data_IF_024206984664
#
_entry.id   IF_024206984664
#
_cell.length_a   1.000
_cell.length_b   1.000
_cell.length_c   1.000
_cell.angle_alpha   90.00
_cell.angle_beta   90.00
_cell.angle_gamma   90.00
#
_symmetry.space_group_name_H-M   'P 1'
#
loop_
_entity.id
_entity.type
_entity.pdbx_description
1 polymer ?
#
# COMPACT_ATOMS: atom_id res chain seq x y z
N UNK A 1 -55.22 32.77 39.21
CA UNK A 1 -56.04 32.11 37.95
C UNK A 1 -55.13 32.57 37.11
N UNK A 2 -54.15 31.99 36.56
CA UNK A 2 -53.12 32.80 35.52
C UNK A 2 -53.26 31.64 34.22
N UNK A 3 -53.65 32.38 33.47
CA UNK A 3 -53.68 31.55 31.67
C UNK A 3 -52.54 31.25 31.40
N UNK A 4 -52.36 30.02 31.14
CA UNK A 4 -50.72 29.11 30.07
C UNK A 4 -50.62 29.58 28.67
N UNK A 5 -49.52 30.55 28.35
CA UNK A 5 -49.23 30.82 26.93
C UNK A 5 -48.89 29.62 26.35
N UNK A 6 -49.65 29.70 25.52
CA UNK A 6 -48.84 28.82 23.97
C UNK A 6 -47.72 29.04 23.54
N UNK A 7 -46.95 28.38 23.78
CA UNK A 7 -45.36 28.97 22.70
C UNK A 7 -45.64 27.79 21.63
N UNK A 8 -46.44 27.62 20.44
CA UNK A 8 -46.00 27.76 19.34
C UNK A 8 -44.88 28.41 18.27
N UNK A 9 -43.78 27.94 18.29
CA UNK A 9 -42.60 28.38 17.27
C UNK A 9 -41.91 27.30 16.43
N UNK A 10 -42.84 26.76 15.52
CA UNK A 10 -42.27 26.15 14.52
C UNK A 10 -41.31 26.91 13.79
N UNK A 11 -40.61 27.15 14.01
CA UNK A 11 -39.47 28.13 12.79
C UNK A 11 -38.63 26.92 12.34
N UNK A 12 -38.59 26.67 10.97
CA UNK A 12 -37.55 26.20 10.19
C UNK A 12 -36.60 26.67 10.62
N UNK A 13 -34.95 25.81 10.55
CA UNK A 13 -34.02 26.37 10.77
C UNK A 13 -33.34 26.39 9.47
N UNK A 14 -33.19 27.24 8.51
CA UNK A 14 -32.36 27.06 7.27
C UNK A 14 -30.99 27.41 7.85
N UNK A 15 -30.95 25.72 7.51
CA UNK A 15 -29.02 25.32 7.91
C UNK A 15 -29.09 24.97 6.17
N UNK A 16 -28.52 26.80 5.57
CA UNK A 16 -27.58 26.10 4.29
C UNK A 16 -26.01 26.72 4.84
N UNK A 17 -25.65 25.62 5.53
CA UNK A 17 -24.15 25.15 5.15
C UNK A 17 -23.59 25.50 3.17
N UNK A 18 -23.21 27.08 3.11
CA UNK A 18 -22.49 27.30 2.31
C UNK A 18 -20.71 27.06 2.15
N UNK A 19 -20.64 25.83 1.46
CA UNK A 19 -19.50 25.70 1.74
C UNK A 19 -18.43 26.18 0.89
N UNK A 20 -17.83 27.10 0.86
CA UNK A 20 -16.64 28.38 -0.08
C UNK A 20 -15.96 27.34 -0.58
N UNK A 21 -15.67 27.12 -2.00
CA UNK A 21 -14.92 26.27 -2.99
C UNK A 21 -13.32 25.75 -1.93
N UNK A 22 -13.09 24.29 -2.07
CA UNK A 22 -11.46 24.09 -1.16
C UNK A 22 -11.02 24.18 -2.84
N UNK A 23 -10.21 25.32 -2.45
CA UNK A 23 -8.79 25.63 -3.25
C UNK A 23 -8.01 24.40 -3.64
N UNK A 24 -7.73 24.47 -4.73
CA UNK A 24 -7.21 23.13 -5.60
C UNK A 24 -5.69 23.05 -4.55
N UNK A 25 -5.06 22.12 -4.59
CA UNK A 25 -3.59 22.18 -4.36
C UNK A 25 -2.86 21.69 -5.01
N UNK A 26 -2.34 22.84 -6.02
CA UNK A 26 -1.01 22.46 -6.26
C UNK A 26 -0.54 21.84 -6.73
N UNK A 27 -0.07 20.65 -6.51
CA UNK A 27 0.11 19.12 -6.57
C UNK A 27 -0.82 18.59 -7.93
N UNK A 28 -1.13 19.26 -8.80
CA UNK A 28 -1.01 18.55 -10.05
C UNK A 28 0.08 17.67 -10.41
N UNK A 29 0.63 17.04 -9.63
CA UNK A 29 1.68 15.64 -10.22
C UNK A 29 0.93 14.79 -11.03
N UNK A 30 0.37 14.49 -12.51
CA UNK A 30 0.17 13.58 -12.54
C UNK A 30 0.07 11.86 -12.57
N UNK A 31 -0.93 11.77 -11.54
CA UNK A 31 -1.22 10.99 -11.02
C UNK A 31 -0.63 9.43 -12.28
N UNK A 32 0.15 8.71 -11.75
CA UNK A 32 0.66 7.38 -12.56
C UNK A 32 -0.54 7.38 -13.18
N UNK A 33 -0.63 6.49 -14.10
CA UNK A 33 -1.61 5.96 -14.98
C UNK A 33 -2.30 4.57 -13.72
N UNK A 34 -3.68 4.93 -13.41
CA UNK A 34 -4.07 4.62 -12.18
C UNK A 34 -4.24 3.04 -11.70
N UNK A 35 -3.22 2.13 -12.55
CA UNK A 35 -3.21 0.68 -12.45
C UNK A 35 -2.57 -0.07 -12.98
N UNK A 36 -1.00 0.92 -13.60
CA UNK A 36 0.45 0.36 -13.80
C UNK A 36 1.17 -0.44 -13.21
N UNK A 37 1.51 -1.49 -13.57
CA UNK A 37 2.80 -2.12 -12.39
C UNK A 37 4.19 -1.32 -12.90
N UNK A 38 4.28 -0.64 -11.86
CA UNK A 38 5.85 -0.49 -11.31
C UNK A 38 6.79 -1.32 -11.00
N UNK A 39 7.89 -1.72 -11.87
CA UNK A 39 9.32 -2.57 -10.97
C UNK A 39 9.80 -1.64 -9.49
N UNK A 40 9.67 -2.60 -8.32
CA UNK A 40 10.16 -1.55 -7.32
C UNK A 40 11.11 -2.44 -7.00
N UNK A 41 11.91 -3.87 -7.64
CA UNK A 41 13.20 -4.29 -7.28
C UNK A 41 12.80 -5.41 -8.20
N UNK A 42 14.42 -6.08 -8.20
CA UNK A 42 14.58 -7.65 -8.89
C UNK A 42 15.66 -8.30 -8.03
N UNK A 43 15.60 -9.92 -7.89
CA UNK A 43 16.72 -10.35 -7.68
C UNK A 43 17.22 -11.63 -9.00
N UNK A 44 18.42 -12.10 -8.98
CA UNK A 44 19.40 -12.42 -9.38
C UNK A 44 19.75 -13.74 -8.94
N UNK A 45 19.78 -14.86 -9.58
CA UNK A 45 20.52 -16.01 -8.80
C UNK A 45 21.58 -15.87 -8.66
N UNK A 46 22.53 -14.76 -8.30
CA UNK A 46 23.77 -14.65 -7.72
C UNK A 46 23.27 -13.93 -5.94
N UNK A 47 22.44 -13.58 -5.63
CA UNK A 47 21.70 -13.36 -4.61
C UNK A 47 21.12 -14.78 -3.60
N UNK A 48 21.30 -15.57 -4.38
CA UNK A 48 20.97 -16.55 -3.48
C UNK A 48 22.18 -17.46 -2.57
N UNK A 49 21.92 -17.70 -1.35
CA UNK A 49 22.79 -18.37 -0.53
C UNK A 49 22.16 -19.17 0.57
N UNK A 50 22.21 -20.90 0.06
CA UNK A 50 21.84 -21.81 0.74
C UNK A 50 20.07 -21.82 0.66
N UNK A 51 19.97 -21.51 -0.47
CA UNK A 51 18.36 -21.61 -1.34
C UNK A 51 17.50 -20.34 -0.54
N UNK A 52 18.33 -19.23 -0.16
CA UNK A 52 17.71 -18.13 0.67
C UNK A 52 18.06 -17.05 -0.02
N UNK A 53 17.28 -15.98 -0.05
CA UNK A 53 17.62 -14.10 -0.62
C UNK A 53 16.97 -13.07 0.29
N UNK A 54 17.60 -12.31 0.69
CA UNK A 54 16.90 -11.34 1.68
C UNK A 54 16.81 -10.20 0.90
N UNK A 55 16.07 -9.59 0.59
CA UNK A 55 15.60 -8.75 -0.19
C UNK A 55 15.52 -7.49 0.63
N UNK A 56 15.66 -5.94 0.44
CA UNK A 56 15.13 -4.85 0.70
C UNK A 56 14.26 -3.98 -0.35
N UNK A 57 13.34 -3.33 -0.26
CA UNK A 57 12.93 -2.72 -0.76
C UNK A 57 12.59 -1.53 -0.63
N UNK A 58 12.68 -0.11 -1.15
CA UNK A 58 12.75 0.93 -0.74
C UNK A 58 11.29 0.89 -1.95
N UNK A 59 10.17 1.31 -1.23
CA UNK A 59 8.95 1.66 -1.64
C UNK A 59 8.03 2.69 -1.59
N UNK A 60 9.23 3.93 -1.07
CA UNK A 60 8.64 5.07 -1.21
C UNK A 60 8.35 6.13 -2.43
N UNK A 61 9.09 5.99 -3.19
CA UNK A 61 8.57 6.15 -4.58
C UNK A 61 7.14 6.08 -5.20
N UNK A 62 6.89 5.28 -4.63
CA UNK A 62 5.42 3.87 -5.03
C UNK A 62 4.36 4.14 -4.36
N UNK A 63 4.59 4.86 -3.01
CA UNK A 63 3.69 4.74 -1.96
C UNK A 63 3.31 6.63 -1.35
N UNK A 64 3.34 7.30 -2.95
CA UNK A 64 2.74 8.64 -2.06
C UNK A 64 2.03 9.37 -1.76
N UNK A 65 0.84 8.46 -1.41
CA UNK A 65 -0.55 8.71 -0.50
C UNK A 65 -0.55 7.77 0.14
N UNK A 66 -1.32 7.96 0.67
CA UNK A 66 -2.69 6.90 1.57
C UNK A 66 -3.65 6.35 0.69
N UNK A 67 -3.67 4.87 0.86
CA UNK A 67 -4.11 3.98 -0.02
C UNK A 67 -3.96 2.51 0.12
N UNK A 68 -4.69 1.56 -0.24
CA UNK A 68 -4.11 0.23 -0.94
C UNK A 68 -3.14 0.47 -1.88
N UNK A 69 -2.11 -0.65 -1.93
CA UNK A 69 -1.23 -1.55 -3.20
C UNK A 69 -1.49 -2.86 -2.90
N UNK A 70 -0.90 -3.30 -4.23
CA UNK A 70 -0.77 -4.56 -4.56
C UNK A 70 0.71 -4.65 -4.82
N UNK A 71 1.48 -5.61 -4.06
CA UNK A 71 3.09 -5.96 -4.77
C UNK A 71 3.01 -7.67 -4.76
N UNK A 72 3.71 -7.76 -6.04
CA UNK A 72 3.81 -9.17 -7.08
C UNK A 72 5.27 -9.51 -7.30
N UNK A 73 5.48 -10.54 -6.22
CA UNK A 73 6.83 -11.39 -6.88
C UNK A 73 6.50 -12.12 -8.04
N UNK A 74 7.42 -12.29 -8.99
CA UNK A 74 7.46 -12.59 -10.47
C UNK A 74 8.31 -13.02 -11.17
N UNK A 75 8.82 -14.40 -11.14
CA UNK A 75 10.10 -15.60 -11.46
C UNK A 75 10.18 -15.25 -12.87
N UNK A 76 11.29 -15.04 -13.28
CA UNK A 76 11.27 -15.05 -14.81
C UNK A 76 11.36 -16.40 -15.39
N UNK A 77 11.21 -17.27 -14.79
CA UNK A 77 10.63 -19.20 -15.14
C UNK A 77 9.84 -19.67 -14.04
N UNK A 78 9.11 -20.90 -14.09
CA UNK A 78 8.29 -21.29 -13.22
C UNK A 78 9.52 -21.76 -11.92
N UNK A 79 9.19 -21.16 -10.68
CA UNK A 79 9.41 -21.62 -9.08
C UNK A 79 8.68 -22.42 -8.39
N UNK A 80 8.61 -23.95 -8.70
CA UNK A 80 7.54 -24.95 -7.79
C UNK A 80 7.61 -24.39 -6.56
N UNK A 81 8.57 -24.03 -6.41
CA UNK A 81 9.53 -24.57 -4.68
C UNK A 81 9.83 -23.25 -4.41
N UNK A 82 9.10 -22.06 -4.76
CA UNK A 82 9.80 -20.62 -4.42
C UNK A 82 8.78 -20.36 -3.06
N UNK A 83 8.81 -19.60 -1.88
CA UNK A 83 8.21 -19.57 -0.88
C UNK A 83 8.90 -17.80 -0.29
N UNK A 84 7.74 -17.22 0.27
CA UNK A 84 8.07 -15.83 0.60
C UNK A 84 8.16 -16.68 2.45
N UNK A 85 9.30 -16.69 2.88
CA UNK A 85 9.17 -16.82 4.48
C UNK A 85 9.19 -16.17 5.54
N UNK A 86 9.38 -14.92 5.24
CA UNK A 86 9.32 -13.46 6.15
C UNK A 86 8.88 -12.40 5.20
N UNK A 87 8.42 -11.58 5.53
CA UNK A 87 7.87 -10.13 5.00
C UNK A 87 7.56 -9.55 6.35
N UNK A 88 8.16 -8.39 5.80
CA UNK A 88 8.12 -7.05 7.14
C UNK A 88 8.13 -5.89 6.84
N UNK A 89 7.04 -5.56 6.61
CA UNK A 89 6.88 -3.95 6.09
C UNK A 89 7.35 -3.12 7.09
N UNK A 90 7.63 -2.20 7.10
CA UNK A 90 8.07 -0.82 7.58
C UNK A 90 7.76 0.33 7.00
N UNK A 91 7.26 1.08 8.22
CA UNK A 91 6.84 2.31 8.01
C UNK A 91 7.58 3.70 8.70
N UNK A 92 8.08 4.71 7.94
CA UNK A 92 8.99 5.71 9.25
C UNK A 92 10.13 4.83 10.21
N UNK A 93 10.64 3.98 9.53
CA UNK A 93 11.35 2.95 9.94
C UNK A 93 10.71 2.00 11.19
N UNK A 94 9.42 1.99 11.88
CA UNK A 94 8.81 1.06 12.75
C UNK A 94 7.97 0.20 11.95
N UNK A 95 7.97 -1.10 12.40
CA UNK A 95 7.49 -2.59 12.16
C UNK A 95 6.00 -2.04 11.84
N UNK A 96 5.39 -2.13 10.23
CA UNK A 96 4.38 -1.75 10.23
C UNK A 96 3.04 -2.46 10.87
N UNK A 97 1.71 -2.07 11.50
CA UNK A 97 1.46 -2.88 12.52
C UNK A 97 0.24 -4.02 11.74
N UNK A 98 0.20 -5.01 12.77
CA UNK A 98 -0.82 -6.09 11.71
C UNK A 98 -1.57 -5.54 10.80
N UNK A 99 -2.05 -6.33 9.63
CA UNK A 99 -2.88 -6.03 8.74
C UNK A 99 -2.81 -4.88 7.64
N UNK A 100 -1.25 -4.29 7.71
CA UNK A 100 -1.00 -3.33 6.67
C UNK A 100 -0.07 -3.93 5.20
N UNK A 101 0.50 -5.09 5.94
CA UNK A 101 0.44 -6.09 4.81
C UNK A 101 0.31 -7.42 4.90
N UNK A 102 -0.82 -7.79 4.15
CA UNK A 102 -1.34 -9.22 4.17
C UNK A 102 -1.19 -9.70 2.56
N UNK A 103 -0.64 -11.13 3.00
CA UNK A 103 -0.98 -12.34 1.73
C UNK A 103 -2.65 -12.25 0.83
N UNK A 104 -2.57 -12.38 -0.84
CA UNK A 104 -3.48 -12.48 -0.99
C UNK A 104 -3.94 -14.04 -1.59
N UNK A 105 -4.87 -14.07 -2.20
CA UNK A 105 -5.03 -15.91 -2.82
C UNK A 105 -3.81 -16.48 -3.35
N UNK A 106 -2.79 -15.79 -3.91
CA UNK A 106 -1.80 -16.01 -4.04
C UNK A 106 -0.93 -15.91 -4.02
N UNK A 107 -0.02 -16.76 -3.56
CA UNK A 107 1.24 -16.36 -2.19
C UNK A 107 2.66 -15.84 -2.34
N UNK A 108 2.57 -15.20 -3.98
CA UNK A 108 3.21 -14.24 -4.60
C UNK A 108 2.80 -13.07 -4.22
N UNK A 109 1.36 -12.64 -4.26
CA UNK A 109 1.22 -11.58 -4.10
C UNK A 109 0.56 -10.51 -2.82
N UNK A 110 0.63 -9.41 -2.01
CA UNK A 110 0.76 -8.95 -1.20
C UNK A 110 0.05 -7.77 -1.12
N UNK A 111 -1.13 -7.52 -0.67
CA UNK A 111 -1.72 -6.28 -0.30
C UNK A 111 -1.37 -5.28 0.77
N UNK A 112 -0.90 -3.89 0.59
CA UNK A 112 0.02 -3.56 0.99
C UNK A 112 -1.03 -2.03 1.50
N UNK A 113 -1.30 -1.77 2.73
CA UNK A 113 -2.52 -0.89 3.18
C UNK A 113 -1.42 0.07 4.17
N UNK A 114 -1.70 1.43 3.38
CA UNK A 114 -0.88 2.84 4.04
C UNK A 114 -2.28 3.97 4.35
N UNK A 115 -2.45 3.98 5.39
CA UNK A 115 -3.27 5.02 6.29
C UNK A 115 -2.89 6.39 7.07
N UNK A 116 -1.98 6.33 6.85
CA UNK A 116 -1.73 7.59 7.35
C UNK A 116 -0.96 8.51 6.21
N UNK A 117 -1.13 9.69 6.03
CA UNK A 117 -0.45 10.74 5.36
C UNK A 117 0.92 9.91 4.88
N UNK A 118 1.75 10.41 3.54
CA UNK A 118 2.79 10.35 3.32
C UNK A 118 3.25 11.99 2.98
N UNK A 119 3.94 11.98 3.61
CA UNK A 119 4.96 13.52 3.47
C UNK A 119 6.53 13.18 3.20
N UNK A 120 7.42 14.46 2.54
CA UNK A 120 8.86 14.06 2.00
C UNK A 120 9.16 13.23 2.98
N UNK A 121 9.56 13.49 3.85
CA UNK A 121 10.33 12.54 5.72
C UNK A 121 9.43 11.09 5.44
N UNK A 122 8.46 10.74 4.45
CA UNK A 122 8.28 9.22 5.32
C UNK A 122 8.77 8.53 4.62
N UNK A 123 8.97 7.23 4.83
CA UNK A 123 9.58 6.08 4.12
C UNK A 123 8.69 4.79 4.39
N UNK A 124 9.14 3.83 3.59
CA UNK A 124 8.01 2.76 3.56
C UNK A 124 9.17 1.83 2.79
N UNK A 125 9.19 0.61 3.69
CA UNK A 125 10.39 -0.14 3.20
C UNK A 125 9.84 -1.59 3.69
N UNK A 126 10.33 -2.70 2.13
CA UNK A 126 9.88 -3.64 2.35
C UNK A 126 11.04 -4.86 2.45
N UNK A 127 10.91 -5.33 3.73
CA UNK A 127 11.86 -6.33 3.79
C UNK A 127 11.18 -7.69 3.55
N UNK A 128 11.91 -9.11 3.18
CA UNK A 128 11.32 -9.92 2.24
C UNK A 128 12.34 -11.39 2.03
N UNK A 129 12.14 -12.14 2.74
CA UNK A 129 13.07 -13.35 3.00
C UNK A 129 12.31 -14.22 1.86
N UNK A 130 12.79 -14.58 0.60
CA UNK A 130 12.60 -15.99 -0.01
C UNK A 130 12.97 -16.96 0.35
N UNK A 131 12.69 -18.44 0.14
CA UNK A 131 13.23 -19.53 0.48
C UNK A 131 13.01 -20.41 -1.30
N UNK A 132 14.15 -20.78 -1.69
CA UNK A 132 13.75 -21.68 -2.78
C UNK A 132 14.06 -23.18 -2.50
N UNK A 133 13.84 -24.35 -2.73
CA UNK A 133 14.60 -25.94 -2.19
C UNK A 133 14.37 -26.42 -4.00
N UNK A 134 13.97 -25.96 -5.29
CA UNK A 134 14.27 -26.30 -5.98
C UNK A 134 15.57 -26.88 -6.83
N UNK A 135 16.68 -25.99 -6.31
CA UNK A 135 18.01 -26.24 -6.44
C UNK A 135 18.19 -25.51 -8.03
N UNK A 136 17.56 -24.89 -8.79
CA UNK A 136 17.69 -23.87 -9.63
C UNK A 136 16.92 -22.28 -9.00
N UNK A 137 17.57 -20.99 -9.03
CA UNK A 137 17.33 -20.52 -8.69
C UNK A 137 17.42 -19.29 -9.78
N UNK A 138 16.27 -19.15 -10.50
CA UNK A 138 16.05 -17.87 -11.41
C UNK A 138 15.62 -16.89 -11.32
N UNK A 139 16.21 -16.01 -11.78
CA UNK A 139 16.25 -14.01 -11.57
C UNK A 139 14.32 -14.39 -11.36
N UNK A 140 14.03 -12.84 -10.94
CA UNK A 140 12.73 -12.22 -10.70
C UNK A 140 13.02 -10.94 -10.97
N UNK A 141 11.40 -10.61 -10.79
CA UNK A 141 10.94 -9.41 -10.68
C UNK A 141 9.77 -8.41 -9.35
N UNK A 142 9.76 -7.74 -8.83
CA UNK A 142 8.90 -7.19 -8.02
C UNK A 142 8.44 -6.22 -8.42
N UNK A 143 7.19 -5.67 -8.32
CA UNK A 143 5.80 -5.14 -9.21
C UNK A 143 5.12 -4.89 -8.27
N UNK A 144 4.83 -3.48 -8.03
CA UNK A 144 4.19 -2.82 -7.45
C UNK A 144 3.09 -2.12 -8.00
N UNK A 145 1.97 -1.41 -7.78
CA UNK A 145 1.04 -0.93 -8.37
C UNK A 145 -0.22 -0.41 -7.25
N UNK A 146 -0.70 1.26 -6.95
CA UNK A 146 -2.29 1.39 -6.56
C UNK A 146 -3.07 0.45 -6.47
N UNK A 147 -3.85 0.15 -5.62
CA UNK A 147 -4.93 -0.96 -5.59
C UNK A 147 -6.53 0.21 -5.44
N UNK A 148 -7.64 -0.03 -6.20
CA UNK A 148 -8.63 1.03 -6.41
C UNK A 148 -9.50 0.43 -5.65
N UNK A 149 -10.12 0.54 -4.88
CA UNK A 149 -11.62 -0.20 -4.07
C UNK A 149 -12.35 0.09 -5.15
N UNK A 150 -12.79 -1.20 -5.79
CA UNK A 150 -14.18 -1.02 -6.59
C UNK A 150 -14.86 -1.35 -6.18
#
# INVERSE_FOLDING_TARGET
MQNPATFSDNRPIPAKIHVEQFTHDPYTQVAPAVDEWHSSGQWSAQNWSDGQVLLELDLHPFIQRPGQYELRLAPDAPVPALLVAHATLYFEGQSAAPGMLTPLANPHTFNINRTAQVVEQSSSVLQLQLHDRSGTHPPGSIWIRPRFAE
#
